data_IF_028626661472
#
_entry.id   IF_028626661472
#
_cell.length_a   1.000
_cell.length_b   1.000
_cell.length_c   1.000
_cell.angle_alpha   90.00
_cell.angle_beta   90.00
_cell.angle_gamma   90.00
#
_symmetry.space_group_name_H-M   'P 1'
#
loop_
_entity.id
_entity.type
_entity.pdbx_description
1 polymer ?
#
# COMPACT_ATOMS: atom_id res chain seq x y z
N UNK A 1 1.30 26.13 -2.03
CA UNK A 1 1.41 26.40 -2.66
C UNK A 1 0.68 27.30 -3.76
N UNK A 2 1.02 28.10 -4.09
CA UNK A 2 -0.59 28.88 -4.45
C UNK A 2 -0.42 28.43 -6.54
N UNK A 3 -1.75 28.17 -6.56
CA UNK A 3 -2.02 27.70 -7.36
C UNK A 3 -2.89 28.71 -9.13
N UNK A 4 -3.04 29.98 -8.24
CA UNK A 4 -3.28 30.58 -8.77
C UNK A 4 -1.94 31.67 -9.59
N UNK A 5 -0.42 31.13 -9.02
CA UNK A 5 0.13 31.83 -9.52
C UNK A 5 1.14 30.59 -10.67
N UNK A 6 0.89 31.19 -12.10
CA UNK A 6 1.03 30.56 -13.32
C UNK A 6 2.76 30.34 -13.61
N UNK A 7 3.64 31.12 -12.82
CA UNK A 7 5.37 30.74 -12.30
C UNK A 7 5.38 29.36 -12.27
N UNK A 8 4.29 28.56 -11.06
CA UNK A 8 4.29 27.32 -10.07
C UNK A 8 4.14 25.88 -11.48
N UNK A 9 3.30 26.25 -12.37
CA UNK A 9 2.96 25.15 -13.11
C UNK A 9 3.94 24.37 -13.97
N UNK A 10 4.99 25.58 -14.22
CA UNK A 10 6.16 24.98 -14.99
C UNK A 10 6.70 24.19 -14.09
N UNK A 11 6.76 23.76 -13.64
CA UNK A 11 7.31 22.59 -12.13
C UNK A 11 6.52 21.57 -12.68
N UNK A 12 5.41 21.83 -13.19
CA UNK A 12 4.50 20.62 -12.56
C UNK A 12 4.21 19.91 -13.71
N UNK A 13 4.48 18.35 -14.55
CA UNK A 13 4.06 17.98 -15.72
C UNK A 13 3.36 16.57 -15.19
N UNK A 14 1.99 16.66 -15.90
CA UNK A 14 1.12 15.43 -16.39
C UNK A 14 1.17 14.63 -17.37
N UNK A 15 1.13 13.50 -17.68
CA UNK A 15 1.09 12.63 -17.96
C UNK A 15 0.04 11.66 -18.56
N UNK A 16 -0.82 11.07 -19.43
CA UNK A 16 -2.07 10.49 -19.38
C UNK A 16 -1.38 9.40 -20.72
N UNK A 17 -1.91 7.82 -19.75
CA UNK A 17 -2.07 6.86 -21.14
C UNK A 17 -3.49 6.36 -20.85
N UNK A 18 -4.39 6.35 -21.94
CA UNK A 18 -5.30 6.07 -21.71
C UNK A 18 -5.67 4.52 -22.17
N UNK A 19 -5.60 3.87 -21.09
CA UNK A 19 -6.20 2.10 -21.04
C UNK A 19 -7.13 1.48 -21.94
N UNK A 20 -7.96 2.37 -23.11
CA UNK A 20 -8.34 2.39 -23.63
C UNK A 20 -8.17 2.29 -25.40
N UNK A 21 -7.05 2.78 -25.52
CA UNK A 21 -6.07 2.71 -26.30
C UNK A 21 -4.92 1.62 -26.15
N UNK A 22 -4.81 0.80 -27.41
CA UNK A 22 -4.25 -0.42 -27.15
C UNK A 22 -2.45 0.16 -27.57
N UNK A 23 -2.38 0.93 -27.93
CA UNK A 23 -1.08 2.13 -28.81
C UNK A 23 -0.17 2.27 -27.15
N UNK A 24 -1.29 2.29 -26.12
CA UNK A 24 -0.64 2.85 -24.99
C UNK A 24 -0.16 3.76 -24.81
N UNK A 25 -0.16 4.93 -26.00
CA UNK A 25 0.83 6.42 -26.24
C UNK A 25 0.67 7.74 -24.69
N UNK A 26 1.52 7.54 -24.47
CA UNK A 26 1.94 8.93 -23.23
C UNK A 26 2.05 9.81 -23.96
N UNK A 27 0.36 10.75 -23.40
CA UNK A 27 0.15 12.02 -23.87
C UNK A 27 0.66 12.66 -22.82
N UNK A 28 0.62 14.29 -22.92
CA UNK A 28 0.69 15.43 -22.24
C UNK A 28 -0.38 15.73 -22.02
N UNK A 29 -0.52 16.24 -20.57
CA UNK A 29 -1.58 16.89 -19.97
C UNK A 29 -1.34 18.07 -19.42
N UNK A 30 -2.55 18.91 -19.06
CA UNK A 30 -2.51 19.77 -18.00
C UNK A 30 -2.69 19.46 -16.74
N UNK A 31 -1.82 19.97 -15.81
CA UNK A 31 -2.14 19.39 -14.44
C UNK A 31 -2.89 20.31 -14.11
N UNK A 32 -3.87 19.60 -13.25
CA UNK A 32 -4.72 20.47 -11.88
C UNK A 32 -4.30 20.20 -10.77
N UNK A 33 -5.04 21.21 -10.00
CA UNK A 33 -5.12 21.77 -8.69
C UNK A 33 -4.73 20.75 -8.01
N UNK A 34 -5.45 19.66 -7.90
CA UNK A 34 -5.21 18.53 -6.83
C UNK A 34 -3.54 17.83 -7.47
N UNK A 35 -3.35 17.66 -8.29
CA UNK A 35 -1.85 17.36 -8.90
C UNK A 35 -0.94 18.19 -8.14
N UNK A 36 -1.15 19.57 -8.07
CA UNK A 36 0.04 20.50 -7.33
C UNK A 36 -0.34 20.31 -5.72
N UNK A 37 -1.27 19.51 -4.94
CA UNK A 37 -1.35 19.21 -3.43
C UNK A 37 -0.97 17.62 -3.54
N UNK A 38 -0.82 16.81 -4.80
CA UNK A 38 -0.70 15.59 -4.75
C UNK A 38 -2.16 14.91 -3.97
N UNK A 39 -3.22 14.87 -4.58
CA UNK A 39 -3.95 14.28 -3.82
C UNK A 39 -4.46 13.47 -5.16
N UNK A 40 -5.43 12.81 -4.57
CA UNK A 40 -5.59 11.48 -5.69
C UNK A 40 -6.98 11.41 -5.80
N UNK A 41 -8.02 10.69 -6.78
CA UNK A 41 -9.05 10.11 -6.84
C UNK A 41 -9.60 9.17 -5.67
N UNK A 42 -10.58 9.38 -5.34
CA UNK A 42 -11.12 8.63 -4.33
C UNK A 42 -12.19 8.17 -4.42
N UNK A 43 -13.46 8.33 -3.87
CA UNK A 43 -14.64 8.32 -3.95
C UNK A 43 -15.70 9.24 -4.59
N UNK A 44 -16.79 8.54 -5.74
CA UNK A 44 -17.33 9.53 -6.46
C UNK A 44 -15.93 10.78 -6.96
N UNK A 45 -16.74 12.18 -6.26
CA UNK A 45 -15.89 13.39 -6.93
C UNK A 45 -15.12 13.94 -5.34
N UNK A 46 -15.21 12.90 -4.65
CA UNK A 46 -13.58 13.36 -3.41
C UNK A 46 -12.15 12.95 -4.05
N UNK A 47 -11.73 13.34 -3.35
CA UNK A 47 -9.93 13.49 -3.98
C UNK A 47 -9.41 13.62 -2.38
N UNK A 48 -8.50 12.68 -2.19
CA UNK A 48 -7.59 12.43 -0.97
C UNK A 48 -6.38 12.71 -1.41
N UNK A 49 -5.79 13.18 -0.33
CA UNK A 49 -4.56 13.56 0.16
C UNK A 49 -4.14 12.60 1.14
N UNK A 50 -2.38 12.10 1.07
CA UNK A 50 -2.14 10.93 2.12
C UNK A 50 -0.92 11.23 2.26
N UNK A 51 -0.22 12.15 1.73
CA UNK A 51 1.75 12.35 1.55
C UNK A 51 2.09 13.25 2.90
N UNK A 52 2.62 13.13 3.79
CA UNK A 52 3.34 13.51 4.91
C UNK A 52 4.59 13.86 4.36
N UNK A 53 4.54 15.70 4.83
CA UNK A 53 5.84 16.12 4.33
C UNK A 53 6.28 16.98 5.96
N UNK A 54 7.47 17.00 5.93
CA UNK A 54 7.89 18.00 7.25
C UNK A 54 8.61 18.97 6.21
N UNK A 55 8.68 20.61 6.73
CA UNK A 55 10.05 21.29 6.29
C UNK A 55 9.83 22.80 7.87
N UNK A 56 11.54 23.31 7.44
CA UNK A 56 10.76 24.66 8.52
C UNK A 56 10.16 25.77 7.89
N UNK A 57 10.09 25.76 6.00
CA UNK A 57 10.00 26.55 5.51
C UNK A 57 8.32 26.58 5.24
N UNK A 58 7.73 25.68 6.04
CA UNK A 58 6.32 25.93 5.99
C UNK A 58 5.89 27.08 7.46
N UNK A 59 4.99 27.75 7.11
CA UNK A 59 4.77 29.11 8.13
C UNK A 59 3.70 28.76 8.72
N UNK A 60 3.09 27.74 8.78
CA UNK A 60 1.96 26.77 9.81
C UNK A 60 2.55 25.83 10.33
N UNK A 61 2.54 25.64 11.51
CA UNK A 61 3.21 24.35 12.46
C UNK A 61 2.25 23.16 11.65
N UNK A 62 0.62 23.74 11.51
CA UNK A 62 0.04 22.48 11.59
C UNK A 62 -0.25 21.88 10.59
N UNK A 63 -0.34 20.78 10.55
CA UNK A 63 -0.35 19.48 9.33
C UNK A 63 -1.07 18.68 9.53
N UNK A 64 -1.30 17.67 8.53
CA UNK A 64 -2.55 16.65 8.59
C UNK A 64 -2.02 15.77 8.00
N UNK A 65 -2.06 14.42 8.34
CA UNK A 65 -1.45 13.02 7.51
C UNK A 65 -2.52 13.05 6.43
N UNK A 66 -4.12 13.19 7.03
CA UNK A 66 -4.79 12.97 5.55
C UNK A 66 -5.67 13.79 5.53
N UNK A 67 -6.36 15.01 4.17
CA UNK A 67 -7.38 15.57 3.84
C UNK A 67 -7.88 15.09 3.08
N UNK A 68 -9.16 15.43 3.28
CA UNK A 68 -10.37 15.33 2.27
C UNK A 68 -10.62 16.50 1.08
N UNK A 69 -10.72 16.26 -0.27
CA UNK A 69 -11.15 17.53 -0.99
C UNK A 69 -12.63 16.82 -1.46
N UNK A 70 -13.08 17.53 -1.76
CA UNK A 70 -14.86 17.50 -2.59
C UNK A 70 -15.03 19.09 -3.28
N UNK A 71 -15.12 19.09 -4.30
CA UNK A 71 -15.34 20.20 -5.69
C UNK A 71 -14.51 21.34 -4.99
N UNK A 72 -12.91 20.48 -5.33
CA UNK A 72 -11.91 21.61 -4.80
C UNK A 72 -11.76 22.29 -3.42
N UNK A 73 -12.40 22.01 -2.96
CA UNK A 73 -12.80 22.36 -1.50
C UNK A 73 -12.10 21.51 -0.73
N UNK A 74 -11.17 21.96 0.95
CA UNK A 74 -10.97 20.92 1.61
C UNK A 74 -12.72 20.90 2.52
N UNK A 75 -12.91 19.57 2.97
CA UNK A 75 -13.88 19.22 3.53
C UNK A 75 -13.59 18.74 4.95
N UNK A 76 -12.50 17.42 4.82
CA UNK A 76 -12.11 17.39 6.29
C UNK A 76 -10.61 17.03 6.35
N UNK A 77 -10.19 17.11 7.56
CA UNK A 77 -8.68 16.79 8.16
C UNK A 77 -8.94 15.49 9.36
N UNK A 78 -7.71 14.87 8.92
CA UNK A 78 -7.55 14.15 10.28
C UNK A 78 -5.94 13.87 10.75
N UNK A 79 -5.48 13.18 11.80
CA UNK A 79 -4.05 13.40 12.17
C UNK A 79 -3.11 14.96 12.10
N UNK A 80 -3.69 15.40 12.86
CA UNK A 80 -2.98 16.95 12.99
C UNK A 80 -1.19 16.32 13.59
N UNK A 81 -0.85 17.01 12.73
CA UNK A 81 1.03 16.88 13.41
C UNK A 81 1.51 18.07 13.07
N UNK A 82 2.68 18.45 13.27
CA UNK A 82 3.28 19.22 13.62
C UNK A 82 4.66 19.16 12.23
N UNK A 83 3.81 20.31 11.15
CA UNK A 83 5.02 20.12 9.48
C UNK A 83 5.69 20.18 9.57
N UNK A 84 6.26 21.16 10.72
CA UNK A 84 7.45 22.09 11.21
C UNK A 84 8.83 21.48 11.27
N UNK A 85 8.42 20.45 12.87
CA UNK A 85 9.06 19.44 13.24
C UNK A 85 8.70 18.68 13.53
N UNK A 86 8.29 17.37 13.04
CA UNK A 86 7.46 16.26 13.58
C UNK A 86 8.55 15.03 13.59
N UNK A 87 9.18 14.91 14.34
CA UNK A 87 10.23 13.61 14.63
C UNK A 87 9.94 12.56 13.95
N UNK A 88 8.94 12.24 13.88
CA UNK A 88 8.30 11.17 12.94
C UNK A 88 9.14 10.75 11.61
N UNK A 89 8.91 12.30 11.22
CA UNK A 89 8.73 12.53 9.50
C UNK A 89 9.82 13.45 9.06
N UNK A 90 10.66 13.99 10.06
CA UNK A 90 11.81 14.81 9.58
C UNK A 90 12.63 14.17 8.79
N UNK A 91 12.82 14.19 7.67
CA UNK A 91 13.92 13.83 6.58
C UNK A 91 13.28 12.52 6.14
N UNK A 92 11.96 12.39 5.85
CA UNK A 92 11.50 11.08 4.97
C UNK A 92 9.86 11.69 4.61
N UNK A 93 9.69 11.07 2.99
CA UNK A 93 8.63 11.38 2.89
C UNK A 93 7.93 10.47 3.10
N UNK A 94 6.68 10.36 3.86
CA UNK A 94 5.69 9.27 4.15
C UNK A 94 4.53 9.20 3.81
N UNK A 95 3.64 8.54 3.81
CA UNK A 95 2.23 8.73 3.37
C UNK A 95 1.91 7.38 4.51
N UNK A 96 0.11 8.01 4.16
CA UNK A 96 -1.28 6.99 4.78
C UNK A 96 -1.31 6.14 3.56
N UNK A 97 -1.13 4.98 4.08
CA UNK A 97 -1.82 4.14 3.44
C UNK A 97 -3.39 4.16 3.18
N UNK A 98 -4.13 3.94 2.31
CA UNK A 98 -5.25 3.75 2.04
C UNK A 98 -5.72 2.76 0.76
N UNK A 99 -6.33 1.87 1.54
CA UNK A 99 -7.01 0.80 1.21
C UNK A 99 -8.72 0.29 1.23
N UNK A 100 -9.40 0.28 0.29
CA UNK A 100 -10.97 0.19 0.21
C UNK A 100 -11.37 -0.76 0.39
N UNK A 101 -12.61 -0.99 1.26
CA UNK A 101 -12.47 -2.44 1.54
C UNK A 101 -13.79 -3.21 0.43
N UNK A 102 -14.03 -2.80 -0.57
CA UNK A 102 -14.74 -3.09 -1.73
C UNK A 102 -16.54 -2.44 -1.77
N UNK A 103 -16.55 -1.62 -0.84
CA UNK A 103 -17.98 -1.05 -0.18
C UNK A 103 -17.74 0.27 -0.60
N UNK A 104 -19.11 1.28 -1.18
CA UNK A 104 -19.01 2.45 -1.87
C UNK A 104 -18.39 3.52 -0.20
N UNK A 105 -17.94 3.98 -0.55
CA UNK A 105 -17.69 5.13 0.74
C UNK A 105 -17.09 4.55 2.15
N UNK A 106 -16.10 3.02 1.87
CA UNK A 106 -15.95 2.41 3.17
C UNK A 106 -13.92 2.11 2.90
N UNK A 107 -13.71 2.74 3.54
CA UNK A 107 -11.62 2.76 3.43
C UNK A 107 -11.29 2.27 4.66
N UNK A 108 -10.01 1.40 4.63
CA UNK A 108 -9.21 1.47 5.46
C UNK A 108 -8.11 2.55 6.20
N UNK A 109 -7.22 3.29 6.42
CA UNK A 109 -6.61 3.93 6.90
C UNK A 109 -5.97 3.67 7.52
N UNK A 110 -4.10 3.32 6.88
CA UNK A 110 -3.17 2.74 8.04
C UNK A 110 -1.76 4.03 8.12
N UNK A 111 -1.41 4.57 9.50
CA UNK A 111 -0.27 5.11 9.22
C UNK A 111 0.72 5.13 9.19
N UNK A 112 1.85 5.74 9.11
CA UNK A 112 3.12 5.24 9.53
C UNK A 112 3.13 5.04 10.87
N UNK A 113 4.47 4.13 11.26
CA UNK A 113 4.88 4.26 12.66
C UNK A 113 3.22 3.91 13.95
N UNK A 114 2.00 3.52 13.44
CA UNK A 114 1.03 3.35 14.03
C UNK A 114 0.54 1.55 14.17
N UNK A 115 0.28 1.00 14.52
CA UNK A 115 -0.38 -0.12 14.53
C UNK A 115 -1.98 -0.12 14.50
N UNK A 116 -2.53 0.58 14.53
CA UNK A 116 -3.64 0.87 14.19
C UNK A 116 -4.29 0.89 13.43
N UNK A 117 -5.18 -0.12 12.51
CA UNK A 117 -6.31 0.55 11.56
C UNK A 117 -7.39 1.00 11.45
N UNK A 118 -7.69 2.05 11.10
CA UNK A 118 -8.73 3.19 11.33
C UNK A 118 -9.97 2.54 10.12
N UNK A 119 -10.92 2.82 10.57
CA UNK A 119 -11.89 2.54 9.26
C UNK A 119 -12.55 4.11 9.02
N UNK A 120 -12.54 4.44 7.46
CA UNK A 120 -13.43 5.74 6.99
C UNK A 120 -14.71 5.37 6.89
N UNK A 121 -15.75 5.23 7.11
CA UNK A 121 -17.12 5.71 7.01
C UNK A 121 -17.63 6.87 6.31
N UNK A 122 -18.41 6.97 5.29
CA UNK A 122 -18.45 8.73 5.32
C UNK A 122 -18.20 9.78 5.74
N UNK A 123 -16.43 9.74 6.05
CA UNK A 123 -15.83 10.45 6.24
C UNK A 123 -16.02 11.00 8.04
N UNK A 124 -16.43 9.96 8.50
CA UNK A 124 -16.18 9.37 10.55
C UNK A 124 -14.68 8.17 10.25
N UNK A 125 -14.03 8.54 11.07
CA UNK A 125 -12.92 7.77 11.48
C UNK A 125 -12.85 7.17 12.73
N UNK A 126 -12.75 5.88 12.43
CA UNK A 126 -13.10 4.77 13.85
C UNK A 126 -12.02 4.27 13.71
N UNK A 127 -10.99 3.82 14.82
CA UNK A 127 -9.95 2.70 15.04
C UNK A 127 -10.89 1.61 14.89
N UNK A 128 -10.66 0.34 14.22
CA UNK A 128 -11.04 -1.02 13.98
C UNK A 128 -10.09 -2.48 14.28
N UNK A 129 -8.79 -2.31 14.14
CA UNK A 129 -7.90 -3.22 14.62
C UNK A 129 -6.91 -2.34 15.51
N UNK A 130 -6.09 -3.38 16.21
CA UNK A 130 -4.95 -3.07 16.68
C UNK A 130 -3.45 -3.76 16.40
N UNK A 131 -2.98 -4.11 15.69
CA UNK A 131 -1.95 -5.27 15.74
C UNK A 131 -0.81 -5.10 16.68
N UNK A 132 -0.70 -6.50 17.20
CA UNK A 132 0.34 -6.48 18.08
C UNK A 132 1.35 -6.98 17.37
N UNK A 133 2.70 -6.53 17.74
CA UNK A 133 3.57 -7.14 16.84
C UNK A 133 4.51 -7.84 17.70
N UNK A 134 5.46 -8.15 17.69
CA UNK A 134 6.49 -8.72 18.46
C UNK A 134 7.44 -8.09 19.15
N UNK A 135 7.91 -7.83 20.62
CA UNK A 135 8.42 -7.22 21.10
C UNK A 135 9.97 -6.39 20.54
N UNK A 136 10.66 -7.28 19.64
CA UNK A 136 11.97 -7.37 19.02
C UNK A 136 11.13 -6.22 18.09
N UNK A 137 10.32 -6.30 16.99
CA UNK A 137 9.84 -5.44 16.23
C UNK A 137 9.64 -4.39 16.83
N UNK A 138 9.35 -3.78 17.77
CA UNK A 138 8.13 -2.72 18.19
C UNK A 138 9.62 -1.72 18.80
N UNK A 139 8.86 -0.50 18.28
CA UNK A 139 9.72 0.55 18.93
C UNK A 139 9.41 1.15 20.30
N UNK A 140 10.10 1.65 20.86
CA UNK A 140 10.21 2.37 22.90
C UNK A 140 8.99 3.60 22.94
N UNK A 141 7.87 3.26 23.10
CA UNK A 141 6.86 4.31 23.51
C UNK A 141 7.41 5.75 23.39
N UNK A 142 8.25 6.03 23.90
CA UNK A 142 9.16 7.10 23.79
C UNK A 142 9.85 7.49 22.64
N UNK A 143 10.09 6.82 21.68
CA UNK A 143 11.02 7.20 20.81
C UNK A 143 10.51 8.26 20.20
N UNK A 144 9.66 8.65 19.60
CA UNK A 144 9.63 10.02 19.15
C UNK A 144 9.36 11.34 19.78
N UNK A 145 9.46 11.05 20.93
CA UNK A 145 8.94 11.98 21.91
C UNK A 145 10.48 12.40 22.77
N UNK A 146 11.28 11.53 22.85
CA UNK A 146 12.56 12.08 23.51
C UNK A 146 13.74 12.49 22.82
N UNK A 147 13.56 13.97 23.58
CA UNK A 147 14.06 15.23 23.30
C UNK A 147 15.36 14.96 23.45
N UNK A 148 16.36 14.32 24.26
CA UNK A 148 17.15 13.78 24.39
C UNK A 148 18.02 13.08 23.05
N UNK A 149 17.37 11.97 22.40
CA UNK A 149 17.67 11.78 21.53
C UNK A 149 18.53 12.66 20.32
N UNK A 150 19.40 12.76 19.94
CA UNK A 150 19.88 13.50 18.37
C UNK A 150 19.45 13.17 17.26
N UNK A 151 19.72 14.17 16.19
CA UNK A 151 19.16 13.24 14.96
C UNK A 151 20.15 12.51 14.33
N UNK A 152 21.04 12.48 14.89
CA UNK A 152 22.11 11.69 14.13
C UNK A 152 21.90 10.58 14.74
N UNK A 153 21.88 10.22 16.04
CA UNK A 153 21.89 9.21 16.72
C UNK A 153 20.05 8.08 16.25
N UNK A 154 19.09 9.28 15.97
CA UNK A 154 18.13 8.65 15.79
C UNK A 154 18.19 7.99 14.05
N UNK A 155 18.61 8.05 13.29
CA UNK A 155 19.42 7.96 11.70
C UNK A 155 20.41 6.80 12.20
N UNK A 156 21.10 6.41 12.50
CA UNK A 156 21.75 5.36 13.17
C UNK A 156 21.25 4.33 13.45
N UNK A 157 20.07 4.60 14.53
CA UNK A 157 19.32 3.78 14.98
C UNK A 157 18.22 3.04 13.85
N UNK A 158 17.91 4.02 13.11
CA UNK A 158 16.81 3.84 12.06
C UNK A 158 17.66 2.59 11.07
N UNK A 159 18.80 3.19 10.48
CA UNK A 159 19.50 2.40 9.70
C UNK A 159 19.92 0.89 9.87
N UNK A 160 20.31 0.46 12.04
CA UNK A 160 20.23 -0.25 12.37
C UNK A 160 19.42 -1.36 12.78
N UNK A 161 17.92 -0.74 12.65
CA UNK A 161 17.30 -1.42 13.24
C UNK A 161 15.57 -1.11 12.55
N UNK A 162 15.97 -1.42 11.15
CA UNK A 162 15.24 -1.21 9.83
C UNK A 162 13.91 -2.06 10.56
N UNK A 163 14.01 -3.50 10.72
CA UNK A 163 12.92 -4.16 11.09
C UNK A 163 12.16 -3.61 12.20
N UNK A 164 12.16 -2.36 12.98
CA UNK A 164 11.10 -1.99 13.70
C UNK A 164 10.42 -1.16 13.24
N UNK A 165 10.97 -0.42 12.09
CA UNK A 165 10.39 0.97 11.80
C UNK A 165 9.42 0.35 10.46
N UNK A 166 8.67 0.25 10.90
CA UNK A 166 7.02 -0.39 10.26
C UNK A 166 5.63 0.73 9.80
N UNK A 167 4.87 0.07 9.11
CA UNK A 167 3.72 0.37 8.59
C UNK A 167 2.66 -0.51 8.19
N UNK A 168 1.56 -0.79 8.43
CA UNK A 168 0.89 -1.61 7.82
C UNK A 168 -0.05 -0.82 6.52
N UNK A 169 0.81 -1.40 5.40
CA UNK A 169 0.50 -1.24 3.93
C UNK A 169 -0.55 -1.10 3.02
N UNK A 170 -1.07 -2.36 3.29
CA UNK A 170 -2.66 -3.52 3.04
C UNK A 170 -2.84 -3.80 3.99
N UNK A 171 -4.12 -3.27 3.93
CA UNK A 171 -5.68 -4.32 4.94
C UNK A 171 -6.33 -4.56 4.23
N UNK A 172 -6.99 -5.74 4.31
CA UNK A 172 -8.34 -6.38 4.01
C UNK A 172 -8.89 -7.34 4.37
N UNK A 173 -10.19 -7.27 4.45
CA UNK A 173 -10.88 -8.01 5.50
C UNK A 173 -12.23 -8.62 4.86
N UNK A 174 -12.22 -9.97 5.08
CA UNK A 174 -13.92 -10.56 4.64
C UNK A 174 -13.98 -11.02 5.66
N UNK A 175 -14.96 -11.81 5.54
CA UNK A 175 -15.79 -12.29 6.67
C UNK A 175 -15.53 -13.24 7.57
N UNK A 176 -13.85 -14.45 7.15
CA UNK A 176 -13.60 -14.99 7.72
C UNK A 176 -11.93 -15.04 8.03
N UNK A 177 -11.53 -13.86 7.23
CA UNK A 177 -10.05 -13.46 6.82
C UNK A 177 -9.67 -12.11 7.08
N UNK A 178 -8.85 -11.86 7.23
CA UNK A 178 -8.08 -10.64 7.51
C UNK A 178 -6.36 -10.54 6.86
N UNK A 179 -6.34 -10.06 5.76
CA UNK A 179 -4.97 -10.24 5.27
C UNK A 179 -4.41 -8.67 4.87
N UNK A 180 -2.86 -8.79 5.39
CA UNK A 180 -2.24 -7.87 6.13
C UNK A 180 -0.62 -7.73 5.49
N UNK A 181 -0.45 -6.77 4.69
CA UNK A 181 0.87 -6.49 4.25
C UNK A 181 1.13 -5.42 5.09
N UNK A 182 2.90 -5.37 5.87
CA UNK A 182 3.27 -4.81 7.27
C UNK A 182 5.26 -4.20 5.86
N UNK A 183 4.89 -2.45 5.66
CA UNK A 183 6.37 -2.78 5.71
C UNK A 183 7.29 -2.74 6.67
N UNK A 184 8.10 -3.04 6.95
CA UNK A 184 9.06 -2.85 7.58
C UNK A 184 9.92 -1.62 6.38
N UNK A 185 11.33 -0.93 7.53
CA UNK A 185 12.48 -0.57 6.17
C UNK A 185 13.16 -0.93 5.37
N UNK A 186 13.26 -2.43 6.14
CA UNK A 186 14.47 -3.90 5.36
C UNK A 186 13.70 -4.58 4.54
N UNK A 187 12.09 -4.71 4.59
CA UNK A 187 11.60 -5.66 3.74
C UNK A 187 9.78 -5.31 3.93
N UNK A 188 9.11 -6.39 3.46
CA UNK A 188 7.80 -6.74 3.42
C UNK A 188 7.55 -8.02 4.14
N UNK A 189 6.39 -8.10 4.76
CA UNK A 189 5.91 -9.35 5.32
C UNK A 189 4.53 -9.30 4.98
N UNK A 190 3.86 -10.38 5.04
CA UNK A 190 2.20 -10.27 4.63
C UNK A 190 1.47 -11.74 5.79
N UNK A 191 0.97 -11.23 6.17
CA UNK A 191 -0.08 -12.18 7.22
C UNK A 191 -1.70 -12.42 6.68
N UNK A 192 -1.90 -13.49 7.05
CA UNK A 192 -3.67 -13.66 7.12
C UNK A 192 -3.53 -14.28 8.33
N UNK A 193 -4.69 -13.48 9.09
CA UNK A 193 -5.89 -13.47 10.26
C UNK A 193 -7.17 -14.55 10.24
N UNK A 194 -7.06 -15.82 10.49
CA UNK A 194 -8.58 -16.20 10.55
C UNK A 194 -9.15 -15.79 11.85
N UNK A 195 -10.33 -14.95 11.49
CA UNK A 195 -11.17 -14.28 12.61
C UNK A 195 -11.54 -16.16 13.13
N UNK A 196 -12.11 -16.98 12.61
CA UNK A 196 -12.63 -18.27 13.43
C UNK A 196 -11.81 -18.65 14.14
N UNK A 197 -10.25 -19.13 13.84
CA UNK A 197 -9.22 -20.13 14.44
C UNK A 197 -8.53 -18.63 15.50
N UNK A 198 -8.79 -17.53 15.14
CA UNK A 198 -8.12 -16.56 15.81
C UNK A 198 -6.51 -16.83 15.43
N UNK A 199 -5.93 -17.39 14.40
CA UNK A 199 -4.74 -17.67 14.16
C UNK A 199 -4.26 -16.37 12.91
N UNK A 200 -3.24 -16.27 13.49
CA UNK A 200 -2.32 -15.55 12.25
C UNK A 200 -1.34 -16.66 11.62
N UNK A 201 -1.16 -16.35 10.29
CA UNK A 201 -0.11 -17.15 9.48
C UNK A 201 0.53 -16.29 8.85
N UNK A 202 1.83 -16.84 9.13
CA UNK A 202 2.71 -15.63 7.87
C UNK A 202 2.58 -15.93 6.32
N UNK A 203 2.15 -15.76 5.56
CA UNK A 203 1.38 -15.67 4.21
C UNK A 203 2.48 -16.54 3.36
N UNK A 204 3.83 -15.76 3.64
CA UNK A 204 5.15 -16.15 2.68
C UNK A 204 5.25 -18.10 3.05
N UNK A 205 4.90 -18.42 4.12
CA UNK A 205 5.09 -19.60 4.69
C UNK A 205 4.16 -20.79 4.34
N UNK A 206 2.82 -20.04 3.67
CA UNK A 206 1.78 -20.78 2.91
C UNK A 206 2.15 -21.73 2.05
N UNK A 207 2.13 -22.77 1.47
CA UNK A 207 2.22 -23.48 0.65
C UNK A 207 1.56 -23.76 -0.41
N UNK A 208 1.36 -23.97 -1.55
CA UNK A 208 0.10 -24.37 -2.45
C UNK A 208 -0.37 -25.56 -2.24
N UNK A 209 -1.90 -25.47 -2.38
CA UNK A 209 -2.12 -27.14 -2.16
C UNK A 209 -2.50 -27.48 -3.32
N UNK A 210 -3.21 -28.67 -4.14
CA UNK A 210 -3.52 -28.69 -5.21
C UNK A 210 -4.54 -28.14 -6.24
N UNK A 211 -5.27 -27.77 -5.19
CA UNK A 211 -6.87 -26.29 -5.81
C UNK A 211 -6.06 -25.74 -6.18
N UNK A 212 -4.44 -24.98 -5.87
CA UNK A 212 -4.07 -23.92 -6.66
C UNK A 212 -3.39 -24.73 -7.37
N UNK A 213 -2.81 -25.55 -7.75
CA UNK A 213 -1.92 -26.44 -8.71
C UNK A 213 -0.25 -26.35 -8.03
N UNK A 214 -0.14 -26.24 -6.43
CA UNK A 214 0.73 -25.85 -5.39
C UNK A 214 1.24 -25.18 -6.01
N UNK A 215 0.73 -23.85 -6.98
CA UNK A 215 2.00 -22.40 -6.62
C UNK A 215 1.68 -21.54 -5.96
N UNK A 216 2.46 -20.81 -5.55
CA UNK A 216 2.73 -20.12 -4.24
C UNK A 216 2.62 -18.41 -5.03
N UNK A 217 1.18 -18.57 -4.38
CA UNK A 217 0.47 -16.73 -5.00
C UNK A 217 0.90 -15.87 -4.06
N UNK A 218 0.53 -16.28 -2.46
CA UNK A 218 0.40 -15.50 -1.70
C UNK A 218 2.54 -15.11 -1.39
N UNK A 219 2.86 -13.84 -1.79
CA UNK A 219 4.39 -13.27 -1.53
C UNK A 219 4.24 -12.01 -0.89
N UNK A 220 4.93 -11.65 -0.33
CA UNK A 220 5.57 -10.59 0.49
C UNK A 220 5.23 -9.28 -0.52
N UNK A 221 5.37 -9.32 -2.10
CA UNK A 221 5.45 -8.28 -3.01
C UNK A 221 4.79 -9.07 -4.52
N UNK A 222 4.13 -8.01 -5.33
CA UNK A 222 3.87 -8.02 -6.67
C UNK A 222 2.61 -9.11 -6.28
N UNK A 223 1.59 -8.44 -5.21
CA UNK A 223 0.42 -9.07 -4.84
C UNK A 223 -0.93 -7.58 -4.85
N UNK A 224 -1.37 -7.85 -6.36
CA UNK A 224 -2.64 -6.27 -5.93
C UNK A 224 -3.69 -7.11 -6.26
N UNK A 225 -4.94 -5.67 -5.53
CA UNK A 225 -6.27 -6.58 -5.13
C UNK A 225 -7.37 -5.49 -5.94
N UNK A 226 -8.38 -5.95 -6.32
CA UNK A 226 -9.26 -5.64 -6.78
C UNK A 226 -10.20 -6.04 -6.66
N UNK A 227 -11.39 -5.36 -6.10
CA UNK A 227 -12.39 -5.97 -4.96
C UNK A 227 -12.25 -7.26 -4.48
N UNK A 228 -12.77 -8.38 -4.54
CA UNK A 228 -13.02 -9.43 -3.64
C UNK A 228 -11.36 -10.34 -4.84
N UNK A 229 -10.73 -10.06 -5.83
CA UNK A 229 -9.82 -10.88 -6.33
C UNK A 229 -8.44 -10.26 -5.94
N UNK A 230 -7.52 -10.92 -6.17
CA UNK A 230 -6.10 -10.83 -5.66
C UNK A 230 -5.12 -11.11 -7.46
N UNK A 231 -4.06 -10.45 -7.49
CA UNK A 231 -3.97 -10.66 -8.72
C UNK A 231 -2.55 -10.55 -8.67
N UNK A 232 -1.68 -11.56 -9.38
CA UNK A 232 -0.34 -11.76 -9.56
C UNK A 232 0.33 -11.71 -10.62
N UNK A 233 1.34 -10.53 -10.56
CA UNK A 233 1.93 -10.81 -12.03
C UNK A 233 3.37 -11.53 -11.79
N UNK A 234 3.15 -12.89 -12.81
CA UNK A 234 4.33 -13.46 -13.10
C UNK A 234 4.93 -13.81 -14.58
N UNK A 235 6.36 -13.63 -14.57
CA UNK A 235 6.99 -14.48 -15.84
C UNK A 235 6.50 -15.80 -16.37
N UNK A 236 6.92 -15.70 -17.42
CA UNK A 236 5.89 -17.30 -18.27
C UNK A 236 7.15 -18.29 -17.93
N UNK A 237 8.41 -17.82 -17.59
CA UNK A 237 9.48 -18.82 -16.87
C UNK A 237 9.00 -19.33 -15.52
N UNK A 238 8.80 -18.36 -15.27
CA UNK A 238 8.45 -19.23 -13.50
C UNK A 238 7.78 -20.31 -13.63
N UNK A 239 6.42 -20.18 -14.75
CA UNK A 239 5.54 -21.23 -14.50
C UNK A 239 5.67 -22.55 -15.98
N UNK A 240 6.25 -22.48 -16.53
CA UNK A 240 7.04 -23.06 -17.64
C UNK A 240 8.21 -24.10 -16.69
N UNK A 241 9.02 -23.25 -15.74
CA UNK A 241 10.36 -24.19 -15.40
C UNK A 241 9.85 -24.81 -13.95
N UNK A 242 8.33 -24.43 -13.45
CA UNK A 242 7.91 -25.28 -11.98
C UNK A 242 7.07 -26.02 -12.84
N UNK A 243 6.03 -25.92 -14.04
CA UNK A 243 5.51 -27.39 -14.31
C UNK A 243 6.58 -27.92 -15.22
N UNK A 244 7.51 -28.17 -15.74
CA UNK A 244 8.43 -29.09 -16.30
C UNK A 244 9.23 -29.68 -15.02
N UNK A 245 9.72 -29.08 -13.86
CA UNK A 245 10.19 -29.56 -13.02
C UNK A 245 9.29 -30.78 -12.12
N UNK A 246 8.11 -30.50 -11.76
CA UNK A 246 7.10 -31.06 -11.22
C UNK A 246 5.81 -31.87 -12.30
N UNK A 247 6.55 -32.78 -12.90
CA UNK A 247 5.72 -33.56 -14.26
C UNK A 247 4.36 -34.43 -13.04
N UNK A 248 4.29 -34.84 -11.99
CA UNK A 248 3.36 -34.84 -11.32
C UNK A 248 1.72 -34.08 -10.84
N UNK A 249 2.54 -32.43 -10.69
CA UNK A 249 1.12 -31.48 -10.45
C UNK A 249 0.19 -31.93 -11.98
N UNK A 250 -1.03 -31.34 -11.82
CA UNK A 250 -1.89 -30.85 -12.73
C UNK A 250 -2.01 -29.52 -13.04
N UNK A 251 -1.73 -29.42 -14.78
CA UNK A 251 -2.01 -28.48 -14.85
C UNK A 251 -3.01 -27.44 -15.28
N UNK A 252 -3.30 -26.38 -15.16
CA UNK A 252 -4.56 -25.72 -15.27
C UNK A 252 -4.95 -25.62 -16.79
N UNK A 253 -6.18 -25.86 -16.93
CA UNK A 253 -6.81 -26.04 -18.40
C UNK A 253 -6.91 -24.75 -19.37
N UNK A 254 -7.09 -23.70 -18.88
CA UNK A 254 -6.27 -22.56 -19.02
C UNK A 254 -4.75 -21.99 -19.84
N UNK A 255 -3.85 -22.93 -19.05
CA UNK A 255 -2.68 -23.06 -19.36
C UNK A 255 -2.18 -24.20 -20.05
N UNK A 256 -2.93 -25.07 -20.09
CA UNK A 256 -1.98 -26.04 -20.76
C UNK A 256 -1.81 -26.09 -22.68
N UNK A 257 -2.53 -25.66 -23.06
CA UNK A 257 -2.34 -25.55 -24.12
C UNK A 257 -1.33 -24.31 -24.74
N UNK A 258 -1.26 -23.70 -23.96
CA UNK A 258 -0.11 -22.32 -23.98
C UNK A 258 1.08 -22.92 -23.62
N UNK A 259 0.90 -24.40 -22.44
CA UNK A 259 2.47 -23.99 -22.36
C UNK A 259 2.80 -25.20 -23.33
N UNK A 260 2.52 -25.89 -23.92
CA UNK A 260 2.77 -27.25 -25.01
C UNK A 260 3.33 -26.04 -26.23
N UNK A 261 2.86 -24.75 -26.37
CA UNK A 261 3.11 -23.87 -27.65
C UNK A 261 4.57 -23.67 -27.47
N UNK A 262 5.28 -23.61 -26.88
CA UNK A 262 7.22 -23.19 -26.56
C UNK A 262 6.66 -21.60 -26.46
N UNK A 263 5.96 -21.14 -25.35
CA UNK A 263 5.71 -19.89 -24.90
C UNK A 263 7.20 -19.03 -24.65
N UNK A 264 7.05 -17.56 -25.32
CA UNK A 264 8.01 -16.57 -24.62
C UNK A 264 8.20 -16.86 -23.45
N UNK A 265 9.14 -16.95 -22.89
CA UNK A 265 9.36 -17.11 -21.38
C UNK A 265 9.42 -15.62 -20.84
N UNK A 266 9.63 -14.60 -21.74
CA UNK A 266 9.24 -13.15 -21.50
C UNK A 266 7.89 -12.59 -21.06
N UNK A 267 7.17 -13.25 -21.76
CA UNK A 267 5.74 -12.86 -21.58
C UNK A 267 4.89 -12.94 -20.05
N UNK A 268 4.62 -11.66 -19.86
CA UNK A 268 3.76 -11.49 -18.21
C UNK A 268 2.30 -12.45 -18.40
N UNK A 269 2.25 -12.99 -17.12
CA UNK A 269 1.01 -13.92 -16.94
C UNK A 269 0.21 -13.53 -15.91
N UNK A 270 -0.65 -12.85 -15.66
CA UNK A 270 -1.91 -12.25 -14.49
C UNK A 270 -2.17 -13.58 -14.25
N UNK A 271 -1.92 -14.00 -13.10
CA UNK A 271 -2.66 -14.52 -12.29
C UNK A 271 -3.66 -13.91 -11.50
N UNK A 272 -5.02 -14.62 -11.18
CA UNK A 272 -6.08 -13.52 -10.87
C UNK A 272 -6.38 -14.63 -9.43
N UNK A 273 -6.68 -14.80 -8.39
CA UNK A 273 -7.39 -15.68 -7.34
C UNK A 273 -7.78 -15.08 -6.05
N UNK A 274 -8.87 -15.65 -5.48
CA UNK A 274 -9.16 -15.13 -3.89
C UNK A 274 -8.80 -16.09 -2.92
N UNK A 275 -9.18 -15.67 -1.42
CA UNK A 275 -8.84 -16.40 -0.33
C UNK A 275 -10.25 -16.76 0.17
N UNK A 276 -10.40 -18.15 -0.16
CA UNK A 276 -10.94 -19.16 0.39
C UNK A 276 -11.48 -18.58 1.99
N UNK A 277 -12.32 -18.19 2.59
CA UNK A 277 -13.61 -18.07 3.09
C UNK A 277 -13.71 -19.72 3.41
#
# INVERSE_FOLDING_TARGET
>A
MDWSNERNLKYFKKYVIDLSDTSFEIKKAKPDKYNLIGAHAFYEDQYIQTKITTSPLYKDSTGYEVSLYENEKLVKNYFPYNRVNEPRFLFSEENVSVTSSGSPNISYLMRPYCDTVYKLVEGRLSPVYHLVMPVENSLPATFFTDVSVTKTERENFKRNNGWAFHQIRDFYETSRLIYITISFLSHYEVFVYDKQTQTAYNATKIKGDSKQYNLSLLTSYNVTRAGHKFYKLLKADVLISFFRQNPDIAVPKELAAWLQGNPDKNVPILVAFTLKD
#
